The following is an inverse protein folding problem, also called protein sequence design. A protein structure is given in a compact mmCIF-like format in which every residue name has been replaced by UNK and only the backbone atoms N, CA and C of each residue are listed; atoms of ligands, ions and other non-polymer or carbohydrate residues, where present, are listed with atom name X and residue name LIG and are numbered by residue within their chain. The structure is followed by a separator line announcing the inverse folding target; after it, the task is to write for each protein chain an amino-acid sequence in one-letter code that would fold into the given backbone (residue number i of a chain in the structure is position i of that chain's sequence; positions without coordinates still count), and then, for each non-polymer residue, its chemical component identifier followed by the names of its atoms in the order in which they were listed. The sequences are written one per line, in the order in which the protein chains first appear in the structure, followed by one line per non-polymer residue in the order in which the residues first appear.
data_IF_554404050575
#
_entry.id   IF_554404050575
#
_cell.length_a   1.000
_cell.length_b   1.000
_cell.length_c   1.000
_cell.angle_alpha   90.00
_cell.angle_beta   90.00
_cell.angle_gamma   90.00
#
_symmetry.space_group_name_H-M   'P 1'
#
loop_
_entity.id
_entity.type
_entity.pdbx_description
1 polymer ?
#
# COMPACT_ATOMS: atom_id res chain seq x y z
N UNK A 1 -19.90 -13.32 -13.55
CA UNK A 1 -19.32 -11.99 -13.65
C UNK A 1 -17.95 -12.47 -12.31
N UNK A 2 -16.70 -12.00 -12.67
CA UNK A 2 -15.67 -12.50 -12.33
C UNK A 2 -15.38 -11.54 -10.99
N UNK A 3 -15.36 -12.16 -9.76
CA UNK A 3 -15.22 -11.56 -8.46
C UNK A 3 -13.80 -11.36 -8.74
N UNK A 4 -13.74 -10.12 -8.82
CA UNK A 4 -12.38 -9.42 -8.48
C UNK A 4 -11.55 -9.50 -6.95
N UNK A 5 -11.91 -9.92 -6.20
CA UNK A 5 -11.61 -9.95 -4.97
C UNK A 5 -11.80 -8.99 -3.93
N UNK A 6 -11.02 -8.56 -3.00
CA UNK A 6 -11.44 -7.57 -2.25
C UNK A 6 -9.69 -6.44 -2.55
N UNK A 7 -10.02 -5.33 -2.35
CA UNK A 7 -8.33 -4.44 -2.16
C UNK A 7 -8.15 -4.42 -0.71
N UNK A 8 -6.75 -5.20 -0.46
CA UNK A 8 -6.81 -6.18 0.82
C UNK A 8 -5.64 -4.47 1.33
N UNK A 9 -4.92 -3.96 0.63
CA UNK A 9 -4.36 -2.43 0.52
C UNK A 9 -4.76 -1.63 -0.44
N UNK A 10 -4.99 -0.25 0.37
CA UNK A 10 -5.11 0.74 -0.78
C UNK A 10 -4.18 1.63 -0.37
N UNK A 11 -3.37 2.25 -1.20
CA UNK A 11 -2.30 3.25 -0.70
C UNK A 11 -2.10 4.10 -1.16
N UNK A 12 -1.94 5.34 -1.02
CA UNK A 12 -1.32 6.79 -2.05
C UNK A 12 0.36 6.62 -1.71
N UNK A 13 1.04 7.21 -3.05
CA UNK A 13 2.12 6.91 -2.71
C UNK A 13 2.59 8.42 -3.50
N UNK A 14 3.08 9.23 -2.98
CA UNK A 14 3.24 10.74 -3.34
C UNK A 14 5.10 10.91 -3.40
N UNK A 15 5.53 10.99 -4.74
CA UNK A 15 6.89 10.94 -4.74
C UNK A 15 7.18 12.55 -5.72
N UNK A 16 7.63 13.45 -4.58
CA UNK A 16 8.67 14.68 -4.91
C UNK A 16 9.64 14.58 -5.80
N UNK A 17 9.76 14.89 -6.98
CA UNK A 17 10.71 14.98 -8.23
C UNK A 17 11.91 15.69 -7.80
N UNK A 18 11.38 17.00 -6.75
CA UNK A 18 12.74 18.23 -7.05
C UNK A 18 13.53 17.71 -5.77
N UNK A 19 12.86 17.74 -4.52
CA UNK A 19 13.02 17.18 -3.03
C UNK A 19 13.60 15.93 -2.78
N UNK A 20 13.11 14.80 -3.72
CA UNK A 20 13.46 13.02 -4.05
C UNK A 20 12.67 12.78 -2.69
N UNK A 21 11.34 13.04 -1.97
CA UNK A 21 11.00 12.68 -1.00
C UNK A 21 9.79 11.67 -1.37
N UNK A 22 9.52 10.87 -0.31
CA UNK A 22 8.60 9.67 -0.59
C UNK A 22 7.57 10.61 0.81
N UNK A 23 5.98 10.18 0.07
CA UNK A 23 4.69 10.24 1.25
C UNK A 23 4.27 8.75 1.13
N UNK A 24 3.83 8.43 2.18
CA UNK A 24 2.98 6.77 1.71
C UNK A 24 2.03 6.76 3.02
N UNK A 25 0.64 6.88 2.29
CA UNK A 25 -0.77 7.04 2.78
C UNK A 25 -1.68 6.23 2.65
N UNK A 26 -2.26 5.21 3.63
CA UNK A 26 -2.53 4.63 3.72
C UNK A 26 -4.06 4.70 4.32
N UNK A 27 -5.04 4.05 3.69
CA UNK A 27 -6.38 4.53 3.66
C UNK A 27 -6.42 3.02 4.28
N UNK A 28 -7.81 3.37 5.33
CA UNK A 28 -8.28 2.28 6.35
C UNK A 28 -9.29 1.55 5.40
N UNK A 29 -9.41 0.13 5.19
CA UNK A 29 -10.19 -0.24 4.55
C UNK A 29 -11.68 -0.27 4.38
N UNK A 30 -12.03 0.36 6.24
CA UNK A 30 -13.51 0.16 6.53
C UNK A 30 -14.32 1.53 5.95
N UNK A 31 -13.61 2.44 5.41
CA UNK A 31 -14.01 3.96 5.12
C UNK A 31 -15.01 3.61 3.78
N UNK A 32 -16.38 4.28 4.76
CA UNK A 32 -17.12 4.58 3.45
C UNK A 32 -17.42 5.34 2.55
N UNK A 33 -17.24 4.94 1.57
CA UNK A 33 -16.95 5.47 0.04
C UNK A 33 -18.05 5.45 -0.84
N UNK A 34 -18.67 6.62 -1.89
CA UNK A 34 -19.85 5.87 -2.47
C UNK A 34 -19.99 5.20 -3.83
N UNK A 35 -20.59 4.46 -3.63
CA UNK A 35 -20.67 3.64 -4.96
C UNK A 35 -21.65 4.07 -6.09
N UNK A 36 -21.69 4.82 -6.86
CA UNK A 36 -22.88 5.42 -7.46
C UNK A 36 -23.73 4.70 -7.88
N UNK A 37 -24.80 4.89 -7.57
CA UNK A 37 -26.44 4.18 -7.90
C UNK A 37 -26.55 2.98 -6.46
N UNK A 38 -25.64 2.83 -6.16
CA UNK A 38 -25.88 2.08 -4.84
C UNK A 38 -25.62 2.21 -3.51
N UNK A 39 -25.79 3.77 -2.90
CA UNK A 39 -25.12 3.77 -1.77
C UNK A 39 -23.73 3.75 -0.95
N UNK A 40 -23.47 3.85 -0.53
CA UNK A 40 -21.98 3.92 0.58
C UNK A 40 -21.44 2.55 0.65
N UNK A 41 -19.83 2.40 0.46
CA UNK A 41 -19.75 0.88 0.81
C UNK A 41 -18.25 0.77 0.95
N UNK A 42 -17.99 0.19 1.75
CA UNK A 42 -16.33 0.07 2.46
C UNK A 42 -15.49 0.15 1.20
N UNK A 43 -14.25 0.71 1.41
CA UNK A 43 -13.63 1.20 0.46
C UNK A 43 -12.48 -0.04 -0.09
N UNK A 44 -12.17 -1.07 0.89
CA UNK A 44 -12.61 -2.44 0.09
C UNK A 44 -13.47 -2.66 -0.80
N UNK A 45 -14.02 -2.77 -0.61
CA UNK A 45 -15.32 -3.15 -1.76
C UNK A 45 -15.56 -2.69 -3.02
N UNK A 46 -14.92 -1.40 -2.98
CA UNK A 46 -15.51 -0.53 -4.64
C UNK A 46 -14.29 -1.22 -5.65
N UNK A 47 -12.82 -1.83 -5.45
CA UNK A 47 -12.28 -2.82 -6.04
C UNK A 47 -13.16 -3.80 -6.37
N UNK A 48 -14.04 -4.73 -5.58
CA UNK A 48 -14.55 -5.96 -5.99
C UNK A 48 -15.78 -5.57 -6.95
N UNK A 49 -16.22 -4.15 -6.71
CA UNK A 49 -17.28 -3.69 -7.78
C UNK A 49 -16.64 -2.94 -8.90
N UNK A 50 -15.46 -2.66 -9.10
CA UNK A 50 -14.83 -1.48 -9.89
C UNK A 50 -14.00 -1.23 -10.35
N UNK A 51 -13.29 -2.43 -9.34
CA UNK A 51 -11.59 -2.69 -9.39
C UNK A 51 -10.87 -1.43 -9.00
N UNK A 52 -9.60 -1.27 -9.32
CA UNK A 52 -8.83 -0.09 -9.61
C UNK A 52 -9.01 0.72 -9.26
N UNK A 53 -10.05 1.15 -10.64
CA UNK A 53 -10.25 2.23 -11.42
C UNK A 53 -11.67 3.23 -10.02
N UNK A 54 -12.24 2.09 -9.65
CA UNK A 54 -13.27 2.52 -8.96
C UNK A 54 -12.55 3.01 -7.55
N UNK A 55 -11.86 2.13 -7.32
CA UNK A 55 -11.10 2.21 -5.83
C UNK A 55 -10.20 3.62 -6.26
N UNK A 56 -9.49 3.94 -7.24
CA UNK A 56 -8.86 5.45 -7.30
C UNK A 56 -10.07 6.43 -7.31
N UNK A 57 -11.09 6.47 -7.84
CA UNK A 57 -12.07 7.58 -8.07
C UNK A 57 -12.27 7.47 -6.53
N UNK A 58 -12.82 6.78 -5.97
CA UNK A 58 -13.32 7.04 -4.75
C UNK A 58 -12.28 7.36 -3.72
N UNK A 59 -11.14 7.07 -3.33
CA UNK A 59 -10.52 8.34 -3.11
C UNK A 59 -10.12 9.24 -3.60
N UNK A 60 -10.09 9.61 -4.93
CA UNK A 60 -9.74 10.93 -5.49
C UNK A 60 -11.16 11.67 -5.21
N UNK A 61 -12.26 11.33 -5.12
CA UNK A 61 -13.38 11.95 -4.88
C UNK A 61 -13.74 12.49 -3.51
N UNK A 62 -13.64 11.17 -2.75
CA UNK A 62 -13.60 11.37 -1.44
C UNK A 62 -12.90 12.27 -0.45
N UNK A 63 -11.46 12.30 -0.80
CA UNK A 63 -10.27 12.87 -0.38
C UNK A 63 -9.82 14.39 -1.09
N UNK A 64 -10.47 14.41 -2.20
CA UNK A 64 -10.13 15.98 -3.57
C UNK A 64 -8.64 15.67 -3.66
N UNK A 65 -7.91 14.44 -3.41
CA UNK A 65 -6.18 14.77 -4.44
C UNK A 65 -6.65 14.39 -5.39
N UNK A 66 -5.54 14.82 -5.97
CA UNK A 66 -5.15 14.22 -7.71
C UNK A 66 -4.16 13.47 -7.22
N UNK A 67 -4.42 11.93 -7.91
CA UNK A 67 -4.07 11.02 -8.60
C UNK A 67 -3.40 10.99 -10.25
N UNK A 68 -2.51 10.44 -10.27
CA UNK A 68 -1.69 10.18 -11.92
C UNK A 68 -1.94 9.05 -12.44
N UNK A 69 -2.42 8.10 -11.22
CA UNK A 69 -2.52 6.60 -11.86
C UNK A 69 -2.67 5.87 -10.90
N UNK A 70 -2.93 4.61 -11.06
CA UNK A 70 -2.92 3.38 -10.57
C UNK A 70 -1.26 2.73 -10.20
N UNK A 71 -1.04 1.13 -9.81
CA UNK A 71 -0.38 0.30 -9.81
C UNK A 71 -1.45 -0.85 -9.10
N UNK A 72 -1.73 -1.59 -9.68
CA UNK A 72 -2.33 -2.88 -8.95
C UNK A 72 -1.54 -4.06 -9.34
N UNK A 73 -1.35 -4.41 -7.97
CA UNK A 73 -0.57 -5.85 -7.84
C UNK A 73 -1.78 -6.97 -7.14
N UNK A 74 -1.69 -8.15 -7.85
CA UNK A 74 -2.25 -9.90 -6.81
C UNK A 74 -1.26 -10.03 -5.94
N UNK A 75 -1.86 -11.01 -4.97
CA UNK A 75 -0.60 -11.69 -4.30
C UNK A 75 0.34 -12.57 -5.21
N UNK A 76 -0.02 -12.94 -6.29
CA UNK A 76 1.40 -13.58 -7.02
C UNK A 76 2.17 -13.03 -7.46
N UNK A 77 2.02 -11.53 -8.19
CA UNK A 77 2.55 -10.50 -8.68
C UNK A 77 3.50 -9.98 -7.06
N UNK A 78 2.93 -9.52 -6.42
CA UNK A 78 3.72 -8.97 -4.73
C UNK A 78 4.83 -10.12 -4.60
N UNK A 79 4.20 -11.18 -4.52
CA UNK A 79 4.90 -12.19 -4.03
C UNK A 79 6.56 -12.13 -4.73
N UNK A 80 6.44 -12.44 -6.30
CA UNK A 80 7.48 -12.12 -7.84
C UNK A 80 8.09 -11.18 -7.78
N UNK A 81 7.97 -9.70 -7.62
CA UNK A 81 8.35 -8.62 -7.09
C UNK A 81 9.35 -8.78 -6.01
N UNK A 82 8.96 -9.18 -5.18
CA UNK A 82 9.26 -8.97 -3.49
C UNK A 82 11.09 -9.67 -3.74
N UNK A 83 10.44 -11.34 -4.64
CA UNK A 83 11.46 -12.26 -4.68
C UNK A 83 12.40 -11.96 -5.90
N UNK A 84 11.98 -11.36 -6.95
CA UNK A 84 12.56 -11.05 -8.29
C UNK A 84 13.87 -9.09 -7.52
N UNK A 85 13.13 -8.80 -6.34
CA UNK A 85 13.87 -7.84 -5.59
C UNK A 85 15.35 -8.63 -4.83
N UNK A 86 15.02 -9.98 -4.29
CA UNK A 86 15.96 -10.54 -4.11
C UNK A 86 15.29 -10.34 -2.04
N UNK A 87 14.42 -10.54 -2.15
CA UNK A 87 13.46 -10.51 -0.15
C UNK A 87 13.81 -8.82 -0.22
N UNK A 88 13.08 -9.15 1.19
CA UNK A 88 13.27 -7.41 2.29
C UNK A 88 13.14 -7.87 3.59
N UNK A 89 14.33 -6.93 4.03
CA UNK A 89 14.38 -6.90 5.52
C UNK A 89 13.66 -6.62 6.50
N UNK A 90 13.28 -6.90 7.43
CA UNK A 90 12.14 -6.48 8.12
C UNK A 90 12.58 -6.66 9.85
N UNK A 91 12.08 -5.82 10.57
CA UNK A 91 12.04 -5.79 12.04
C UNK A 91 10.89 -6.22 12.46
N UNK A 92 10.91 -7.87 13.33
CA UNK A 92 9.71 -8.49 13.83
C UNK A 92 9.51 -8.50 15.24
N UNK A 93 8.73 -7.49 15.68
CA UNK A 93 8.34 -7.97 17.39
C UNK A 93 8.26 -9.45 17.63
N UNK A 94 8.44 -9.68 18.80
CA UNK A 94 8.16 -11.26 19.31
C UNK A 94 6.71 -11.68 18.75
N UNK A 95 6.14 -11.31 19.05
CA UNK A 95 4.56 -11.11 18.90
C UNK A 95 4.46 -11.78 16.93
N UNK A 96 5.25 -10.97 16.32
CA UNK A 96 4.79 -10.91 14.79
C UNK A 96 5.42 -12.32 14.11
N UNK A 97 7.02 -12.61 14.63
CA UNK A 97 8.14 -13.61 14.73
C UNK A 97 7.30 -14.79 14.88
N UNK A 98 6.84 -14.65 16.13
CA UNK A 98 6.06 -16.32 16.79
C UNK A 98 4.90 -16.57 15.53
N UNK A 99 4.33 -15.70 15.07
CA UNK A 99 2.78 -15.46 14.39
C UNK A 99 2.83 -16.12 12.76
N UNK A 100 4.25 -15.73 12.30
CA UNK A 100 4.65 -15.69 11.60
C UNK A 100 5.30 -17.12 11.23
N UNK A 101 5.72 -17.60 11.95
CA UNK A 101 6.16 -19.23 12.61
C UNK A 101 5.33 -20.02 12.35
N UNK A 102 4.56 -19.49 13.34
CA UNK A 102 3.32 -20.46 13.53
C UNK A 102 2.61 -21.06 11.96
N UNK A 103 2.02 -19.64 11.40
CA UNK A 103 1.72 -19.88 9.99
C UNK A 103 2.08 -20.61 8.86
N UNK A 104 3.54 -21.12 9.14
CA UNK A 104 4.17 -22.02 8.36
C UNK A 104 4.27 -23.39 7.71
N UNK A 105 3.24 -24.02 6.96
CA UNK A 105 3.53 -24.80 6.69
C UNK A 105 5.18 -25.56 6.12
N UNK A 106 6.06 -24.76 6.20
CA UNK A 106 7.54 -24.49 5.85
C UNK A 106 8.10 -24.54 7.08
N UNK A 107 8.94 -24.80 6.85
CA UNK A 107 9.76 -24.67 8.34
C UNK A 107 10.60 -23.84 8.83
N UNK A 108 10.34 -22.58 7.73
CA UNK A 108 10.81 -21.38 8.37
C UNK A 108 10.66 -20.75 9.70
N UNK A 109 11.56 -20.21 10.14
CA UNK A 109 11.81 -19.71 11.56
C UNK A 109 11.95 -18.85 11.37
N UNK A 110 11.33 -17.83 12.33
CA UNK A 110 11.54 -16.33 12.27
C UNK A 110 11.58 -15.61 13.83
N UNK A 111 12.41 -14.38 14.25
CA UNK A 111 12.88 -14.45 15.45
C UNK A 111 12.59 -12.69 15.88
N UNK A 112 12.70 -12.31 17.09
CA UNK A 112 12.53 -10.87 17.12
C UNK A 112 13.64 -10.61 16.57
N UNK A 113 13.80 -8.90 16.24
CA UNK A 113 14.49 -8.05 15.26
C UNK A 113 14.48 -8.39 13.68
N UNK A 114 15.65 -8.11 13.16
CA UNK A 114 15.43 -8.19 11.82
C UNK A 114 15.65 -9.90 11.41
N UNK A 115 14.83 -10.04 10.12
CA UNK A 115 14.47 -10.75 9.20
C UNK A 115 14.37 -10.47 8.38
N UNK A 116 15.25 -11.36 7.22
CA UNK A 116 14.83 -11.71 5.70
C UNK A 116 13.85 -12.48 5.33
N UNK A 117 12.98 -11.53 4.31
CA UNK A 117 11.66 -12.14 4.49
C UNK A 117 11.73 -12.48 2.87
N UNK A 118 11.25 -13.66 1.90
CA UNK A 118 10.71 -13.57 0.41
C UNK A 118 9.55 -13.35 0.37
N UNK A 119 9.39 -13.27 -0.85
CA UNK A 119 7.94 -12.72 -1.30
C UNK A 119 6.56 -13.69 -0.16
N UNK A 120 7.03 -14.96 0.20
CA UNK A 120 5.98 -15.33 0.77
C UNK A 120 5.78 -14.78 1.95
N UNK A 121 6.99 -15.10 2.77
CA UNK A 121 7.24 -14.21 3.94
C UNK A 121 6.73 -13.03 4.22
N UNK A 122 6.85 -11.82 3.23
CA UNK A 122 6.59 -10.45 3.12
C UNK A 122 4.69 -10.59 2.98
N UNK A 123 4.56 -11.14 2.39
CA UNK A 123 3.12 -11.64 2.12
C UNK A 123 2.37 -11.73 3.15
N UNK A 124 2.65 -12.69 4.15
CA UNK A 124 1.91 -12.98 5.40
C UNK A 124 2.10 -12.06 6.42
N UNK A 125 3.48 -11.52 6.58
CA UNK A 125 3.94 -10.14 7.28
C UNK A 125 2.15 -9.21 7.13
N UNK A 126 2.29 -9.08 5.57
CA UNK A 126 1.27 -7.68 5.53
C UNK A 126 0.18 -8.30 5.38
N UNK A 127 -0.24 -9.74 5.63
CA UNK A 127 -1.74 -9.80 6.37
C UNK A 127 -2.40 -10.48 7.10
N UNK A 128 -1.27 -10.64 8.71
CA UNK A 128 -1.00 -10.56 10.23
C UNK A 128 -2.19 -10.14 10.57
N UNK A 129 -3.19 -10.70 10.95
CA UNK A 129 -4.29 -10.32 11.71
C UNK A 129 -4.91 -10.58 12.68
N UNK A 130 -3.88 -11.69 13.16
CA UNK A 130 -4.19 -12.65 14.58
C UNK A 130 -3.54 -11.87 15.85
N UNK A 131 -2.93 -11.07 15.79
CA UNK A 131 -2.11 -10.67 17.18
C UNK A 131 -2.23 -9.37 17.26
N UNK A 132 -3.36 -8.53 16.47
CA UNK A 132 -3.57 -7.11 17.11
C UNK A 132 -4.70 -6.63 16.14
N UNK A 133 -4.87 -4.93 15.96
CA UNK A 133 -5.87 -4.63 15.39
C UNK A 133 -5.43 -4.69 13.89
N UNK A 134 -6.18 -3.94 12.92
CA UNK A 134 -6.18 -3.23 11.31
C UNK A 134 -5.31 -2.30 11.44
N UNK A 135 -4.53 -1.28 11.98
CA UNK A 135 -4.12 -0.37 12.47
C UNK A 135 -2.64 -0.93 12.15
N UNK A 136 -2.31 -1.69 13.42
CA UNK A 136 -1.29 -2.56 12.94
C UNK A 136 -0.77 -3.48 11.90
N UNK A 137 -2.18 -3.81 11.03
CA UNK A 137 -1.74 -4.47 9.85
C UNK A 137 -1.26 -3.58 8.70
N UNK A 138 -2.14 -2.21 8.72
CA UNK A 138 -1.83 -0.66 7.63
C UNK A 138 -0.01 -0.69 8.44
N UNK A 139 0.51 -0.49 9.21
CA UNK A 139 1.63 -0.11 9.39
C UNK A 139 2.41 -1.32 9.02
N UNK A 140 2.12 -2.80 9.30
CA UNK A 140 3.17 -3.45 8.69
C UNK A 140 2.97 -3.29 7.37
N UNK A 141 2.12 -3.07 6.81
CA UNK A 141 2.03 -2.63 4.81
C UNK A 141 2.57 -1.86 4.56
N UNK A 142 2.84 -0.57 5.52
CA UNK A 142 4.26 0.68 5.25
C UNK A 142 5.16 0.19 5.53
N UNK A 143 5.96 -0.65 6.38
CA UNK A 143 7.01 -1.00 6.48
C UNK A 143 7.43 -1.98 5.67
N UNK A 144 6.91 -2.97 5.07
CA UNK A 144 7.02 -3.17 3.82
C UNK A 144 7.26 -2.80 2.75
N UNK A 145 6.84 -1.31 2.22
CA UNK A 145 7.04 -0.27 1.30
C UNK A 145 8.59 0.25 1.42
N UNK A 146 8.47 0.27 2.99
CA UNK A 146 9.83 0.95 3.68
C UNK A 146 11.09 0.18 3.40
N UNK A 147 10.71 -1.07 3.43
CA UNK A 147 11.74 -2.08 3.52
C UNK A 147 12.44 -2.38 1.99
N UNK A 148 11.14 -2.21 0.86
CA UNK A 148 11.18 -2.08 -0.49
C UNK A 148 12.01 -1.24 -0.89
N UNK A 149 11.77 -0.03 -0.12
CA UNK A 149 12.82 1.39 -0.61
C UNK A 149 13.70 1.45 -0.45
N UNK A 150 14.51 0.46 0.83
CA UNK A 150 15.45 0.47 1.64
C UNK A 150 16.39 0.08 1.02
N UNK A 151 15.69 -1.28 0.04
CA UNK A 151 16.60 -2.38 -0.36
C UNK A 151 17.11 -1.85 -1.72
N UNK A 152 16.38 -0.82 -2.27
CA UNK A 152 16.85 -0.37 -3.52
C UNK A 152 18.21 0.66 -3.04
N UNK A 153 18.72 0.76 -1.64
CA UNK A 153 19.93 1.32 -1.45
C UNK A 153 20.90 0.57 -1.82
N UNK A 154 22.18 1.31 -2.79
CA UNK A 154 22.83 0.33 -3.32
C UNK A 154 22.60 -0.22 -4.61
N UNK A 155 21.61 -0.27 -5.47
CA UNK A 155 21.38 -0.89 -6.51
C UNK A 155 22.15 -0.10 -7.60
N UNK A 156 22.82 -0.30 -8.56
CA UNK A 156 23.07 0.42 -10.15
C UNK A 156 21.97 0.15 -10.73
N UNK A 157 22.21 1.78 -11.96
CA UNK A 157 21.25 2.02 -12.44
C UNK A 157 20.27 0.70 -13.38
N UNK A 158 21.15 -0.30 -13.92
CA UNK A 158 21.11 -1.20 -14.31
C UNK A 158 20.62 -2.68 -14.03
N UNK A 159 20.62 -2.56 -12.82
CA UNK A 159 20.26 -3.85 -11.61
C UNK A 159 18.69 -2.95 -11.72
N UNK A 160 18.52 -2.26 -11.29
CA UNK A 160 16.77 -1.04 -11.15
C UNK A 160 16.54 -1.35 -12.89
N UNK A 161 16.74 -1.10 -14.08
CA UNK A 161 16.22 -1.66 -14.92
C UNK A 161 15.71 -2.88 -15.14
N UNK A 162 16.74 -3.77 -14.96
CA UNK A 162 16.41 -5.23 -14.56
C UNK A 162 15.24 -5.48 -13.92
N UNK A 163 15.19 -4.97 -12.61
CA UNK A 163 14.14 -5.08 -11.60
C UNK A 163 12.99 -4.33 -12.21
N UNK A 164 12.87 -3.33 -12.79
CA UNK A 164 11.55 -2.86 -13.61
C UNK A 164 11.03 -3.82 -15.06
N UNK A 165 12.07 -4.53 -15.69
CA UNK A 165 11.74 -5.69 -16.08
C UNK A 165 10.99 -6.72 -15.99
N UNK A 166 11.84 -7.12 -14.74
CA UNK A 166 10.40 -8.27 -14.05
C UNK A 166 9.63 -7.68 -13.64
N UNK A 167 9.02 -6.40 -13.11
CA UNK A 167 7.96 -6.23 -12.19
C UNK A 167 6.69 -5.72 -12.84
N UNK A 168 7.26 -4.99 -14.33
CA UNK A 168 6.47 -4.08 -14.55
C UNK A 168 5.42 -4.58 -15.85
N UNK A 169 5.60 -6.32 -16.12
CA UNK A 169 4.87 -7.15 -16.84
C UNK A 169 3.44 -7.65 -15.47
N UNK A 170 4.05 -7.68 -14.24
CA UNK A 170 3.10 -8.45 -13.13
C UNK A 170 2.30 -7.28 -12.65
N UNK A 171 2.33 -5.81 -12.79
CA UNK A 171 1.49 -4.88 -12.37
C UNK A 171 -0.08 -4.65 -13.59
N UNK A 172 -0.74 -3.82 -13.14
CA UNK A 172 -1.85 -3.74 -13.72
C UNK A 172 -1.85 -2.43 -13.83
N UNK A 173 -1.84 -1.44 -14.68
CA UNK A 173 -1.88 -0.13 -14.51
C UNK A 173 -2.50 0.86 -15.49
N UNK A 174 -2.85 1.78 -15.06
CA UNK A 174 -3.73 3.26 -15.64
C UNK A 174 -2.65 3.90 -16.17
N UNK A 175 -1.58 3.92 -15.82
CA UNK A 175 -0.18 5.02 -16.43
C UNK A 175 0.45 4.82 -17.59
N UNK A 176 0.26 5.45 -18.27
CA UNK A 176 0.62 5.80 -19.70
C UNK A 176 2.89 5.02 -20.01
N UNK A 177 2.86 4.25 -20.80
CA UNK A 177 4.03 4.60 -21.50
C UNK A 177 5.03 5.54 -20.85
N UNK A 178 4.59 6.82 -21.44
CA UNK A 178 5.44 8.01 -21.24
C UNK A 178 5.63 7.90 -19.73
N UNK A 179 4.30 8.05 -18.70
CA UNK A 179 4.40 8.10 -17.03
C UNK A 179 5.28 7.32 -16.94
N UNK A 180 5.11 5.72 -17.18
CA UNK A 180 6.17 5.00 -16.53
C UNK A 180 7.63 5.08 -17.08
N UNK A 181 8.06 5.41 -18.13
CA UNK A 181 9.22 6.00 -18.35
C UNK A 181 9.83 7.10 -17.34
N UNK A 182 8.86 7.96 -17.29
CA UNK A 182 9.38 9.54 -16.62
C UNK A 182 9.71 8.72 -15.16
N UNK A 183 8.64 7.84 -14.47
CA UNK A 183 8.63 7.05 -13.57
C UNK A 183 10.15 6.68 -12.78
N UNK A 184 10.81 5.83 -13.83
CA UNK A 184 11.57 5.34 -13.72
C UNK A 184 13.29 5.98 -14.14
N UNK A 185 12.89 7.44 -15.02
CA UNK A 185 14.31 8.09 -15.35
C UNK A 185 13.96 8.74 -13.48
N UNK A 186 13.10 9.26 -13.12
CA UNK A 186 12.79 9.90 -11.54
C UNK A 186 13.72 8.91 -10.40
N UNK A 187 13.75 7.08 -10.67
CA UNK A 187 13.67 6.44 -9.85
C UNK A 187 15.03 6.92 -8.84
N UNK A 188 15.85 7.15 -9.47
CA UNK A 188 17.30 7.43 -8.84
C UNK A 188 17.25 8.38 -7.97
N UNK A 189 16.03 9.09 -7.69
CA UNK A 189 16.01 10.15 -6.32
C UNK A 189 15.32 9.66 -5.54
N UNK A 190 15.12 8.78 -5.33
CA UNK A 190 14.15 7.92 -4.29
C UNK A 190 14.51 6.92 -3.97
N UNK A 191 15.95 6.48 -4.59
CA UNK A 191 16.75 4.75 -3.86
C UNK A 191 17.00 5.42 -2.51
N UNK A 192 16.59 4.32 -1.51
CA UNK A 192 17.13 4.51 -0.14
C UNK A 192 16.54 5.55 0.86
N UNK A 193 15.17 6.65 -0.39
CA UNK A 193 14.29 7.04 0.71
C UNK A 193 13.72 6.46 1.92
N UNK A 194 13.50 7.49 3.01
CA UNK A 194 12.77 7.33 4.09
C UNK A 194 11.75 7.93 3.72
N UNK A 195 10.61 7.32 3.65
CA UNK A 195 9.22 7.71 3.25
C UNK A 195 8.48 8.36 4.76
N UNK A 196 7.79 9.37 4.40
CA UNK A 196 6.74 10.11 5.68
C UNK A 196 5.86 9.38 5.19
N UNK A 197 4.91 8.87 6.68
CA UNK A 197 3.94 7.98 6.30
C UNK A 197 2.45 8.27 7.35
N UNK A 198 1.35 8.48 7.23
CA UNK A 198 0.20 8.85 7.26
C UNK A 198 -0.88 7.13 7.31
N UNK A 199 -1.98 7.50 7.85
CA UNK A 199 -3.72 6.96 7.69
C UNK A 199 -4.28 7.46 7.42
N UNK A 200 -5.11 7.67 6.49
CA UNK A 200 -6.51 7.83 6.34
C UNK A 200 -7.84 7.19 6.48
N UNK A 201 -8.63 7.33 7.26
CA UNK A 201 -9.31 8.66 8.16
C UNK A 201 -7.88 8.16 9.41
N UNK A 202 -7.62 9.19 10.20
CA UNK A 202 -7.14 9.54 11.83
C UNK A 202 -8.03 8.43 12.46
N UNK A 203 -7.86 7.58 12.97
CA UNK A 203 -7.64 6.58 14.46
C UNK A 203 -9.38 7.18 14.82
N UNK A 204 -8.88 8.18 15.68
CA UNK A 204 -9.83 9.15 16.65
C UNK A 204 -10.43 9.96 15.86
N UNK A 205 -10.80 10.16 14.68
CA UNK A 205 -11.72 10.91 13.54
C UNK A 205 -12.90 9.96 13.77
N UNK A 206 -12.74 8.48 13.44
CA UNK A 206 -14.19 7.57 12.54
C UNK A 206 -15.12 7.31 13.38
N UNK A 207 -15.82 7.15 12.96
CA UNK A 207 -17.53 6.43 14.05
C UNK A 207 -18.24 5.53 12.82
N UNK A 208 -18.66 4.49 13.68
CA UNK A 208 -19.12 3.71 12.76
C UNK A 208 -20.74 4.45 12.14
N UNK A 209 -21.22 4.23 10.78
CA UNK A 209 -21.33 4.58 9.87
C UNK A 209 -23.09 3.63 10.01
N UNK A 210 -23.74 4.49 10.50
CA UNK A 210 -25.48 3.53 10.22
C UNK A 210 -26.16 4.04 8.72
N UNK A 211 -25.87 2.73 8.10
CA UNK A 211 -26.81 2.77 7.30
C UNK A 211 -26.13 2.04 6.22
N UNK A 212 -25.09 1.25 6.56
CA UNK A 212 -24.36 0.51 5.42
C UNK A 212 -24.05 -0.77 5.89
N UNK A 213 -23.18 -1.48 5.06
CA UNK A 213 -23.18 -3.21 5.40
C UNK A 213 -22.56 -2.63 7.23
N UNK A 214 -22.28 -3.98 7.94
CA UNK A 214 -21.70 -4.32 9.25
C UNK A 214 -19.77 -4.05 9.03
N UNK A 215 -20.06 -3.10 9.77
CA UNK A 215 -18.16 -2.84 9.56
C UNK A 215 -17.65 -1.70 8.82
N UNK A 216 -18.68 -0.70 8.42
CA UNK A 216 -18.02 0.35 7.45
C UNK A 216 -18.11 1.38 8.72
N UNK A 217 -16.84 2.53 8.45
CA UNK A 217 -16.64 3.45 9.11
C UNK A 217 -16.68 4.75 8.70
N UNK A 218 -17.37 5.95 9.12
CA UNK A 218 -17.49 7.30 8.67
C UNK A 218 -16.50 8.20 9.06
N UNK A 219 -15.75 9.01 8.26
CA UNK A 219 -15.20 10.33 9.10
C UNK A 219 -15.53 11.30 8.61
N UNK A 220 -15.00 12.85 8.73
CA UNK A 220 -14.93 13.80 8.21
C UNK A 220 -14.26 14.53 7.40
N UNK A 221 -14.66 13.78 5.77
CA UNK A 221 -14.19 13.62 4.81
C UNK A 221 -13.31 14.98 4.19
N UNK A 222 -13.95 16.37 4.77
CA UNK A 222 -13.11 18.01 4.66
C UNK A 222 -11.81 17.70 5.62
N UNK A 223 -12.21 17.18 6.59
CA UNK A 223 -11.17 17.34 7.76
C UNK A 223 -9.95 16.50 6.96
N UNK A 224 -10.06 15.18 6.88
CA UNK A 224 -9.10 14.11 6.73
C UNK A 224 -8.56 14.40 4.82
N UNK A 225 -9.21 15.35 4.16
CA UNK A 225 -8.39 16.22 2.42
C UNK A 225 -7.72 17.26 3.13
N UNK A 226 -7.92 17.95 3.96
CA UNK A 226 -7.42 19.22 4.61
C UNK A 226 -5.57 18.66 5.42
N UNK A 227 -6.02 17.57 5.99
CA UNK A 227 -4.75 17.06 6.91
C UNK A 227 -4.39 16.11 5.60
N UNK A 228 -4.51 15.36 4.44
CA UNK A 228 -3.98 14.63 3.92
C UNK A 228 -3.30 16.08 2.79
N UNK A 229 -3.96 16.86 2.04
CA UNK A 229 -2.81 17.97 1.58
C UNK A 229 -2.05 18.55 1.97
N UNK A 230 -2.33 19.00 3.51
CA UNK A 230 -1.14 19.46 4.46
C UNK A 230 -0.05 18.49 4.31
N UNK A 231 0.10 17.06 4.70
CA UNK A 231 0.66 15.90 4.90
C UNK A 231 1.07 15.85 2.99
N UNK A 232 0.77 16.58 2.32
CA UNK A 232 1.34 15.82 0.86
C UNK A 232 1.69 16.87 0.29
N UNK A 233 1.81 18.68 0.63
CA UNK A 233 1.77 19.36 -0.47
C UNK A 233 2.87 20.45 0.85
N UNK A 234 3.02 20.52 2.53
CA UNK A 234 3.90 21.07 3.11
C UNK A 234 5.06 21.51 2.86
N UNK A 235 5.58 20.64 2.04
CA UNK A 235 7.31 20.85 1.79
C UNK A 235 7.45 21.49 0.34
N UNK A 236 6.45 21.99 -0.05
CA UNK A 236 6.53 22.66 -1.65
C UNK A 236 6.33 24.17 -1.34
#
# INVERSE_FOLDING_TARGET
SDDLGRGDVTMLCSLDRDSGSVKLVSFERSTAVPWPGHGDVMLTNSFTYGGAELTTDSVRNCFRVDIAGYVHMDFEAFQQAIDALGGVDIELTRAEADALTEDTYTQTWFSEGMNHLDGDGALRYCRLRRIDDNWQRVARQRSTVQAILSKTKGLTLAQLNTLAEKVLPLIDTDLSKRQLASLLIAAPKFIGAEAAQMTIPDRDSIWMYNGADEGVTGCNYKAESERLHEFIYSDQ
#
